data_IF_846259660051
#
_entry.id   IF_846259660051
#
_cell.length_a   1.000
_cell.length_b   1.000
_cell.length_c   1.000
_cell.angle_alpha   90.00
_cell.angle_beta   90.00
_cell.angle_gamma   90.00
#
_symmetry.space_group_name_H-M   'P 1'
#
loop_
_entity.id
_entity.type
_entity.pdbx_description
1 polymer ?
#
# COMPACT_ATOMS: atom_id res chain seq x y z
N UNK A 1 10.21 15.66 12.16
CA UNK A 1 9.54 16.44 11.61
C UNK A 1 10.42 17.54 10.82
N UNK A 2 11.51 17.85 11.70
CA UNK A 2 12.37 18.43 11.18
C UNK A 2 13.50 18.13 10.24
N UNK A 3 13.54 16.69 10.39
CA UNK A 3 14.48 16.22 9.66
C UNK A 3 13.97 15.59 8.26
N UNK A 4 12.68 15.52 8.29
CA UNK A 4 12.20 15.60 6.75
C UNK A 4 11.71 17.21 5.79
N UNK A 5 11.43 18.21 6.62
CA UNK A 5 11.26 19.14 6.66
C UNK A 5 12.63 20.01 5.84
N UNK A 6 14.13 19.23 6.57
CA UNK A 6 15.21 19.43 6.11
C UNK A 6 15.77 18.78 5.14
N UNK A 7 14.80 18.30 4.74
CA UNK A 7 15.09 16.99 2.76
C UNK A 7 16.46 16.18 3.38
N UNK A 8 16.41 15.58 4.65
CA UNK A 8 17.38 14.27 5.12
C UNK A 8 17.06 12.92 4.73
N UNK A 9 15.92 13.04 4.81
CA UNK A 9 15.16 11.74 4.38
C UNK A 9 14.85 11.52 2.79
N UNK A 10 14.71 10.48 2.53
CA UNK A 10 14.15 10.43 0.91
C UNK A 10 12.79 9.64 1.17
N UNK A 11 12.37 10.02 2.17
CA UNK A 11 10.41 10.10 2.39
C UNK A 11 9.87 11.36 2.32
N UNK A 12 8.73 11.20 1.29
CA UNK A 12 7.93 11.89 1.20
C UNK A 12 7.41 12.28 2.32
N UNK A 13 7.25 13.70 2.66
CA UNK A 13 6.44 14.38 3.97
C UNK A 13 4.99 13.63 4.11
N UNK A 14 4.77 12.95 5.02
CA UNK A 14 3.52 12.47 5.56
C UNK A 14 2.56 13.27 4.92
N UNK A 15 1.59 12.49 4.63
CA UNK A 15 0.09 13.30 4.40
C UNK A 15 -0.62 13.01 5.23
N UNK A 16 -0.45 13.09 6.23
CA UNK A 16 -1.08 12.32 7.59
C UNK A 16 -0.92 14.04 8.81
N UNK A 17 -1.74 14.03 9.77
CA UNK A 17 -1.96 14.80 10.33
C UNK A 17 -1.28 14.61 11.57
N UNK A 18 -0.65 14.43 12.37
CA UNK A 18 -0.28 14.30 13.95
C UNK A 18 -1.27 15.77 14.98
N UNK A 19 -1.91 15.07 15.81
CA UNK A 19 -2.26 15.57 17.10
C UNK A 19 -1.65 16.86 17.60
N UNK A 20 -1.67 18.28 18.06
CA UNK A 20 -1.34 18.97 18.59
C UNK A 20 -0.82 18.73 19.86
N UNK A 21 -2.30 18.12 20.75
CA UNK A 21 -2.05 18.01 21.91
C UNK A 21 -1.64 16.04 21.67
N UNK A 22 -1.37 16.11 23.17
CA UNK A 22 -0.93 14.38 24.09
C UNK A 22 -2.65 13.75 24.27
N UNK A 23 -2.52 12.53 23.91
CA UNK A 23 -3.67 11.54 23.71
C UNK A 23 -4.23 11.52 25.19
N UNK A 24 -5.64 11.62 25.43
CA UNK A 24 -5.68 11.50 27.11
C UNK A 24 -5.58 10.21 27.28
N UNK A 25 -5.26 10.22 28.63
CA UNK A 25 -4.92 8.69 28.73
C UNK A 25 -5.00 8.43 30.48
N UNK A 26 -6.18 7.41 31.15
CA UNK A 26 -5.76 7.48 32.65
C UNK A 26 -5.11 6.17 32.84
N UNK A 27 -3.92 6.79 33.71
CA UNK A 27 -2.96 5.40 34.27
C UNK A 27 -3.82 5.21 35.21
N UNK A 28 -3.35 3.49 35.42
CA UNK A 28 -3.53 2.91 36.95
C UNK A 28 -4.98 2.33 36.68
N UNK A 29 -5.95 2.18 35.68
CA UNK A 29 -6.75 2.03 35.19
C UNK A 29 -7.38 0.55 35.34
N UNK A 30 -8.52 -0.06 35.98
CA UNK A 30 -8.28 -1.44 35.66
C UNK A 30 -9.14 -1.96 35.08
N UNK A 31 -8.78 -3.11 34.13
CA UNK A 31 -9.53 -3.46 33.26
C UNK A 31 -11.04 -3.82 33.36
N UNK A 32 -12.27 -3.82 32.32
CA UNK A 32 -13.66 -3.82 32.07
C UNK A 32 -14.22 -3.02 32.84
N UNK A 33 -13.46 -1.60 33.43
CA UNK A 33 -13.96 -0.22 33.94
C UNK A 33 -14.71 0.06 32.97
N UNK A 34 -15.46 1.20 33.09
CA UNK A 34 -16.08 2.07 32.11
C UNK A 34 -14.66 3.48 31.65
N UNK A 35 -14.07 3.52 32.64
CA UNK A 35 -12.48 4.31 32.43
C UNK A 35 -11.82 3.76 31.78
N UNK A 36 -11.33 2.14 31.75
CA UNK A 36 -10.50 1.21 30.94
C UNK A 36 -11.21 1.81 28.80
N UNK A 37 -12.21 1.71 29.55
CA UNK A 37 -13.70 1.57 27.71
C UNK A 37 -12.78 2.83 27.12
N UNK A 38 -12.96 4.38 28.22
CA UNK A 38 -12.58 5.63 27.53
C UNK A 38 -11.43 5.81 27.12
N UNK A 39 -10.66 5.00 27.50
CA UNK A 39 -8.80 5.08 27.02
C UNK A 39 -8.92 4.58 25.99
N UNK A 40 -9.74 3.26 25.70
CA UNK A 40 -9.83 2.49 23.94
C UNK A 40 -10.42 3.45 22.72
N UNK A 41 -11.44 4.28 23.38
CA UNK A 41 -11.84 5.32 23.04
C UNK A 41 -11.24 6.51 22.23
N UNK A 42 -10.73 6.97 23.35
CA UNK A 42 -9.64 8.27 22.84
C UNK A 42 -9.01 7.90 22.13
N UNK A 43 -8.00 6.54 22.12
CA UNK A 43 -6.94 5.88 21.19
C UNK A 43 -7.31 5.27 19.83
N UNK A 44 -9.14 5.14 19.36
CA UNK A 44 -9.45 4.70 18.11
C UNK A 44 -9.49 5.91 17.83
N UNK A 45 -10.02 7.32 18.38
CA UNK A 45 -10.08 9.28 18.22
C UNK A 45 -8.74 9.69 17.54
N UNK A 46 -7.68 8.97 18.31
CA UNK A 46 -6.72 9.85 17.68
C UNK A 46 -6.24 8.82 16.46
N UNK A 47 -6.46 7.04 16.25
CA UNK A 47 -5.89 6.69 15.05
C UNK A 47 -6.96 7.64 13.60
N UNK A 48 -7.88 7.80 14.22
CA UNK A 48 -8.96 8.60 12.98
C UNK A 48 -8.12 9.99 12.68
N UNK A 49 -7.54 10.75 13.68
CA UNK A 49 -6.67 12.19 13.20
C UNK A 49 -5.41 11.45 12.74
N UNK A 50 -4.70 10.49 13.02
CA UNK A 50 -3.59 10.10 12.37
C UNK A 50 -3.96 9.57 10.68
N UNK A 51 -5.30 9.29 10.44
CA UNK A 51 -5.61 9.03 9.69
C UNK A 51 -5.63 7.12 8.71
N UNK A 52 -6.04 6.73 9.76
CA UNK A 52 -6.10 5.37 9.87
C UNK A 52 -7.45 4.85 9.20
N UNK A 53 -7.24 4.28 7.91
CA UNK A 53 -8.62 3.88 7.35
C UNK A 53 -9.54 2.94 8.66
N UNK A 54 -10.80 3.71 8.45
CA UNK A 54 -11.67 3.08 9.41
C UNK A 54 -12.44 1.69 8.66
N UNK A 55 -12.01 0.79 8.40
CA UNK A 55 -12.53 -0.27 7.50
C UNK A 55 -11.11 -1.47 8.38
N UNK A 56 -10.09 -0.99 8.99
CA UNK A 56 -9.19 -1.35 9.47
C UNK A 56 -8.92 -1.06 11.35
N UNK A 57 -9.84 0.05 11.45
CA UNK A 57 -9.77 0.31 12.92
C UNK A 57 -10.73 -0.85 13.40
N UNK A 58 -10.46 -1.11 14.94
CA UNK A 58 -11.38 -1.90 15.54
C UNK A 58 -12.07 -0.50 16.49
N UNK A 59 -13.29 -1.43 17.07
CA UNK A 59 -14.48 -0.74 17.98
C UNK A 59 -13.70 -1.14 19.69
N UNK A 60 -14.55 -0.25 20.26
CA UNK A 60 -14.02 -0.47 21.82
C UNK A 60 -14.87 -1.57 22.47
N UNK A 61 -15.58 -1.77 21.97
CA UNK A 61 -16.18 -3.35 22.40
C UNK A 61 -15.23 -4.66 21.93
N UNK A 62 -14.43 -4.36 20.51
CA UNK A 62 -13.91 -5.89 19.50
C UNK A 62 -12.71 -5.62 20.61
N UNK A 63 -11.97 -4.83 21.56
CA UNK A 63 -10.68 -5.03 22.58
C UNK A 63 -11.36 -4.65 23.67
N UNK A 64 -12.59 -4.91 24.61
CA UNK A 64 -13.12 -4.88 25.84
C UNK A 64 -13.98 -6.25 25.85
N UNK A 65 -14.47 -6.99 24.39
CA UNK A 65 -15.29 -8.51 24.63
C UNK A 65 -14.07 -9.10 23.97
N UNK A 66 -13.10 -8.92 23.78
CA UNK A 66 -12.25 -10.18 23.19
C UNK A 66 -12.75 -10.70 21.86
N UNK A 67 -13.52 -10.03 21.13
CA UNK A 67 -14.30 -10.74 19.56
C UNK A 67 -13.83 -10.47 18.79
N UNK A 68 -12.87 -9.20 18.90
CA UNK A 68 -11.59 -8.79 17.26
C UNK A 68 -10.17 -8.60 17.47
N UNK A 69 -9.54 -9.65 17.46
CA UNK A 69 -8.07 -9.13 18.22
C UNK A 69 -7.38 -9.39 17.16
N UNK A 70 -7.88 -9.32 15.86
CA UNK A 70 -7.53 -9.29 14.68
C UNK A 70 -7.35 -7.54 14.29
N UNK A 71 -8.55 -7.14 14.16
CA UNK A 71 -8.86 -5.49 13.97
C UNK A 71 -7.90 -4.99 14.31
N UNK A 72 -7.46 -5.23 16.10
CA UNK A 72 -6.79 -4.23 17.10
C UNK A 72 -5.21 -4.61 16.78
N UNK A 73 -5.18 -5.94 16.00
CA UNK A 73 -3.58 -6.09 15.38
C UNK A 73 -3.58 -5.02 14.70
N UNK A 74 -4.69 -5.29 13.29
CA UNK A 74 -4.17 -4.48 12.18
C UNK A 74 -4.33 -2.62 12.13
N UNK A 75 -4.85 -2.18 12.76
CA UNK A 75 -5.07 -0.90 13.57
C UNK A 75 -3.51 -0.32 14.34
N UNK A 76 -2.81 -1.35 15.07
CA UNK A 76 -1.82 -0.88 15.92
C UNK A 76 -0.54 -0.73 14.53
N UNK A 77 -0.44 -1.86 14.02
CA UNK A 77 0.40 -2.43 12.69
C UNK A 77 0.42 -0.92 11.55
N UNK A 78 -1.08 -0.30 11.46
CA UNK A 78 -1.14 0.78 10.72
C UNK A 78 -0.36 2.19 11.28
N UNK A 79 -0.78 1.94 13.01
CA UNK A 79 -0.67 3.06 13.25
C UNK A 79 1.52 3.01 13.35
N UNK A 80 2.03 2.13 13.64
CA UNK A 80 3.73 2.52 13.37
C UNK A 80 3.90 2.17 12.32
N UNK A 81 3.60 1.58 11.22
CA UNK A 81 3.88 2.23 9.42
C UNK A 81 3.75 3.36 9.92
N UNK A 82 2.89 4.42 9.84
CA UNK A 82 3.01 5.68 9.69
C UNK A 82 3.90 6.07 10.79
N UNK A 83 3.85 5.91 12.13
CA UNK A 83 4.71 6.30 12.99
C UNK A 83 6.53 6.29 12.60
N UNK A 84 6.85 5.10 11.26
CA UNK A 84 7.84 5.05 10.99
C UNK A 84 8.55 6.44 9.74
N UNK A 85 7.12 6.52 9.57
CA UNK A 85 7.68 7.88 8.67
C UNK A 85 7.91 9.27 8.90
N UNK A 86 7.96 8.85 10.97
CA UNK A 86 8.26 10.38 11.63
C UNK A 86 8.85 10.05 12.65
N UNK A 87 9.88 8.93 12.13
CA UNK A 87 11.06 8.15 12.94
C UNK A 87 10.88 7.33 14.11
N UNK A 88 9.80 6.85 14.02
CA UNK A 88 9.30 5.42 15.31
C UNK A 88 10.60 4.63 14.33
N UNK A 89 10.79 3.39 15.54
CA UNK A 89 11.25 1.80 14.85
C UNK A 89 10.02 1.36 13.65
N UNK A 90 9.95 1.08 12.77
CA UNK A 90 8.76 0.32 12.42
C UNK A 90 9.04 -0.76 12.80
N UNK A 91 7.62 -1.97 12.80
CA UNK A 91 7.61 -3.50 13.28
C UNK A 91 8.30 -4.03 12.45
N UNK A 92 8.78 -4.95 12.47
CA UNK A 92 9.67 -6.05 11.70
C UNK A 92 8.64 -6.21 10.07
N UNK A 93 7.62 -6.53 10.61
CA UNK A 93 6.02 -6.97 9.42
C UNK A 93 6.53 -6.24 8.47
N UNK A 94 6.32 -5.00 8.66
CA UNK A 94 5.78 -3.64 8.18
C UNK A 94 7.56 -3.26 7.25
N UNK A 95 8.71 -3.61 8.01
CA UNK A 95 10.20 -4.26 6.98
C UNK A 95 9.97 -4.30 6.23
N UNK A 96 9.77 -5.70 6.27
CA UNK A 96 9.59 -6.98 5.31
C UNK A 96 8.86 -6.53 4.15
N UNK A 97 7.69 -5.83 4.50
CA UNK A 97 6.39 -5.54 3.50
C UNK A 97 7.29 -4.55 2.77
N UNK A 98 7.91 -3.54 2.95
CA UNK A 98 8.72 -2.41 2.65
C UNK A 98 10.09 -3.29 1.81
N UNK A 99 10.45 -4.37 2.27
CA UNK A 99 11.85 -5.07 1.85
C UNK A 99 11.17 -5.92 0.26
N UNK A 100 10.26 -6.48 0.54
CA UNK A 100 9.54 -7.38 -0.46
C UNK A 100 8.85 -6.51 -1.93
N UNK A 101 8.55 -5.56 -1.10
CA UNK A 101 8.04 -4.38 -2.57
C UNK A 101 9.40 -3.22 -2.67
N UNK A 102 10.39 -3.25 -2.40
CA UNK A 102 11.22 -2.68 -3.12
C UNK A 102 12.36 -4.13 -3.96
N UNK A 103 12.06 -5.00 -3.74
CA UNK A 103 12.38 -6.43 -4.34
C UNK A 103 11.36 -6.00 -5.84
N UNK A 104 10.03 -6.09 -5.72
CA UNK A 104 9.19 -6.89 -6.99
C UNK A 104 9.63 -5.11 -7.63
N UNK A 105 9.38 -4.06 -7.55
CA UNK A 105 9.89 -2.86 -8.09
C UNK A 105 10.81 -2.87 -8.85
N UNK A 106 11.81 -3.55 -8.08
CA UNK A 106 13.14 -3.65 -8.81
C UNK A 106 13.26 -4.78 -9.88
N UNK A 107 12.91 -5.46 -10.24
CA UNK A 107 12.46 -6.48 -11.01
C UNK A 107 11.45 -5.90 -11.71
N UNK A 108 10.22 -5.63 -12.19
CA UNK A 108 9.35 -4.88 -12.59
C UNK A 108 10.40 -3.52 -13.38
N UNK A 109 11.70 -2.82 -13.07
CA UNK A 109 12.23 -1.96 -13.94
C UNK A 109 12.85 -2.63 -14.39
N UNK A 110 14.01 -3.64 -14.06
CA UNK A 110 14.47 -4.98 -14.95
C UNK A 110 13.98 -5.34 -16.93
N UNK A 111 12.78 -5.35 -16.67
CA UNK A 111 12.16 -6.00 -17.54
C UNK A 111 10.94 -5.43 -17.98
N UNK A 112 11.11 -4.30 -18.93
CA UNK A 112 10.50 -3.52 -19.38
C UNK A 112 9.60 -4.36 -20.47
N UNK A 113 9.62 -5.31 -20.98
CA UNK A 113 9.91 -6.49 -22.20
C UNK A 113 8.49 -7.37 -22.63
N UNK A 114 8.02 -7.89 -21.31
CA UNK A 114 7.00 -8.66 -21.49
C UNK A 114 5.66 -8.75 -21.26
N UNK A 115 4.99 -7.38 -21.07
CA UNK A 115 3.62 -7.50 -20.83
C UNK A 115 3.03 -6.43 -22.36
N UNK A 116 2.85 -7.18 -23.47
CA UNK A 116 2.33 -6.02 -24.33
C UNK A 116 3.72 -6.79 -25.24
N UNK A 117 3.86 -7.80 -26.65
CA UNK A 117 3.78 -7.73 -27.67
C UNK A 117 3.18 -9.20 -28.16
N UNK A 118 2.32 -9.72 -27.69
CA UNK A 118 1.83 -10.83 -29.30
C UNK A 118 2.23 -9.60 -30.49
N UNK A 119 2.88 -9.80 -31.37
CA UNK A 119 2.94 -9.05 -32.69
C UNK A 119 1.16 -9.51 -33.78
N UNK A 120 0.69 -8.71 -33.62
CA UNK A 120 -0.23 -8.85 -34.10
C UNK A 120 0.12 -9.69 -35.69
N UNK A 121 -0.04 -10.73 -36.39
CA UNK A 121 -0.08 -10.81 -37.38
C UNK A 121 0.04 -10.07 -38.89
N UNK A 122 -0.97 -9.30 -38.52
CA UNK A 122 -1.35 -8.38 -39.80
C UNK A 122 -1.15 -6.96 -39.52
N UNK A 123 -0.16 -6.48 -38.75
CA UNK A 123 0.67 -5.10 -38.62
C UNK A 123 1.97 -5.26 -39.95
N UNK A 124 1.48 -4.41 -40.84
CA UNK A 124 2.05 -3.88 -41.78
C UNK A 124 3.14 -2.95 -40.92
N UNK A 125 4.19 -3.14 -41.10
CA UNK A 125 5.29 -2.17 -40.73
C UNK A 125 5.60 -1.06 -41.91
N UNK A 126 5.06 -0.31 -41.27
CA UNK A 126 5.02 1.10 -42.30
C UNK A 126 6.20 1.64 -42.81
N UNK A 127 7.32 1.28 -42.33
CA UNK A 127 8.63 1.92 -42.32
C UNK A 127 10.00 1.55 -43.15
N UNK A 128 9.15 0.39 -43.97
CA UNK A 128 9.55 -0.08 -45.09
C UNK A 128 8.76 -0.10 -46.14
N UNK A 129 7.83 0.50 -46.36
CA UNK A 129 7.32 1.29 -47.42
C UNK A 129 7.64 2.24 -48.60
N UNK A 130 8.28 1.57 -49.52
CA UNK A 130 8.69 2.70 -50.59
C UNK A 130 7.65 3.35 -51.37
N UNK A 131 7.54 4.63 -51.61
CA UNK A 131 6.35 5.17 -52.04
C UNK A 131 6.46 4.80 -53.77
N UNK A 132 5.02 3.99 -53.70
CA UNK A 132 4.99 3.37 -55.76
C UNK A 132 4.18 2.09 -55.21
N UNK A 133 4.64 1.30 -54.42
CA UNK A 133 4.49 -0.38 -54.68
C UNK A 133 2.74 -0.42 -53.88
N UNK A 134 1.71 -1.19 -54.46
CA UNK A 134 0.71 -1.80 -54.18
C UNK A 134 1.00 -2.84 -53.98
N UNK A 135 0.97 -3.03 -52.59
CA UNK A 135 1.08 -4.39 -51.83
C UNK A 135 -0.12 -5.39 -51.72
N UNK A 136 -0.12 -6.68 -52.13
CA UNK A 136 -1.78 -7.29 -52.47
C UNK A 136 -1.06 -8.10 -50.68
N UNK A 137 -2.27 -8.25 -50.13
CA UNK A 137 -2.08 -9.42 -48.81
C UNK A 137 -1.62 -10.46 -49.30
N UNK A 138 -0.97 -11.13 -48.35
CA UNK A 138 -0.49 -12.84 -48.68
C UNK A 138 -1.79 -13.61 -48.65
N UNK A 139 -1.60 -14.56 -49.40
CA UNK A 139 -2.72 -15.76 -49.45
C UNK A 139 -2.59 -16.51 -48.32
N UNK A 140 -4.07 -16.25 -47.68
CA UNK A 140 -4.26 -17.42 -46.49
C UNK A 140 -3.71 -18.54 -47.01
N UNK A 141 -2.94 -19.60 -46.87
CA UNK A 141 -3.16 -20.55 -46.78
C UNK A 141 -3.92 -21.48 -46.10
N UNK A 142 -4.78 -21.72 -47.14
CA UNK A 142 -6.07 -22.89 -46.33
C UNK A 142 -5.19 -24.24 -46.76
N UNK A 143 -4.42 -25.12 -45.38
CA UNK A 143 -4.54 -26.63 -45.35
C UNK A 143 -4.14 -26.76 -43.55
N UNK A 144 -5.03 -27.21 -42.99
CA UNK A 144 -5.07 -27.27 -41.71
C UNK A 144 -5.93 -28.05 -41.22
N UNK A 145 -6.40 -29.22 -42.15
CA UNK A 145 -7.24 -29.75 -41.87
C UNK A 145 -6.54 -31.01 -40.81
N UNK A 146 -7.03 -30.97 -39.90
CA UNK A 146 -6.58 -31.65 -38.30
C UNK A 146 -7.49 -33.20 -38.45
N UNK A 147 -6.43 -34.24 -38.35
CA UNK A 147 -7.05 -35.35 -37.87
C UNK A 147 -7.91 -35.56 -36.62
#
# INVERSE_FOLDING_TARGET
MELIAEGKTKQKPPTFHFPESDLPCRWSVQPGTWFARDNVYNFIKFCRILGVMQCVMFETEDLVCRKNEKHVILTILEVARRGAKIGMLAPMLVQFEQEIDREIASRHNRNPRHFGSSKNPFEINRDLVEPGQNVQPNPCDKDSTFP
#
